data_IF_561250448626
#
_entry.id   IF_561250448626
#
_cell.length_a   1.000
_cell.length_b   1.000
_cell.length_c   1.000
_cell.angle_alpha   90.00
_cell.angle_beta   90.00
_cell.angle_gamma   90.00
#
_symmetry.space_group_name_H-M   'P 1'
#
loop_
_entity.id
_entity.type
_entity.pdbx_description
1 polymer ?
2 non-polymer ?
3 water ?
#
# COMPACT_ATOMS: atom_id res chain seq x y z
N UNK A 1 -17.21 -2.26 6.12
CA UNK A 1 -16.06 -1.67 6.85
C UNK A 1 -14.79 -2.45 6.55
N UNK A 2 -13.64 -1.87 6.89
CA UNK A 2 -12.36 -2.51 6.64
C UNK A 2 -11.37 -2.23 7.77
N UNK A 3 -10.45 -3.16 8.00
CA UNK A 3 -9.44 -2.94 9.02
C UNK A 3 -8.46 -1.95 8.43
N UNK A 4 -8.12 -2.16 7.16
CA UNK A 4 -7.18 -1.30 6.46
C UNK A 4 -7.58 -1.06 5.01
N UNK A 5 -7.41 0.17 4.56
CA UNK A 5 -7.67 0.51 3.18
C UNK A 5 -6.33 0.97 2.64
N UNK A 6 -5.86 0.29 1.60
CA UNK A 6 -4.59 0.63 0.98
C UNK A 6 -4.87 1.46 -0.27
N UNK A 7 -4.32 2.67 -0.32
CA UNK A 7 -4.53 3.49 -1.50
C UNK A 7 -3.30 3.33 -2.37
N UNK A 8 -3.50 2.76 -3.56
CA UNK A 8 -2.38 2.55 -4.46
C UNK A 8 -2.16 1.06 -4.61
N UNK A 9 -2.29 0.58 -5.84
CA UNK A 9 -2.13 -0.83 -6.12
C UNK A 9 -0.94 -1.18 -6.98
N UNK A 10 0.20 -0.54 -6.69
CA UNK A 10 1.42 -0.83 -7.41
C UNK A 10 2.15 -1.86 -6.55
N UNK A 11 3.45 -2.11 -6.77
CA UNK A 11 4.21 -3.09 -5.98
C UNK A 11 4.12 -2.93 -4.45
N UNK A 12 4.23 -1.70 -3.96
CA UNK A 12 4.17 -1.48 -2.51
C UNK A 12 2.77 -1.74 -1.95
N UNK A 13 1.75 -1.23 -2.62
CA UNK A 13 0.39 -1.43 -2.16
C UNK A 13 -0.08 -2.87 -2.20
N UNK A 14 0.26 -3.58 -3.27
CA UNK A 14 -0.14 -4.97 -3.41
C UNK A 14 0.64 -5.90 -2.48
N UNK A 15 1.89 -5.57 -2.21
CA UNK A 15 2.71 -6.37 -1.30
C UNK A 15 2.16 -6.17 0.12
N UNK A 16 1.81 -4.93 0.44
CA UNK A 16 1.26 -4.60 1.74
C UNK A 16 -0.06 -5.36 1.95
N UNK A 17 -0.90 -5.35 0.93
CA UNK A 17 -2.20 -6.03 0.99
C UNK A 17 -2.03 -7.52 1.25
N UNK A 18 -1.06 -8.13 0.57
CA UNK A 18 -0.78 -9.55 0.73
C UNK A 18 -0.45 -9.87 2.19
N UNK A 19 0.47 -9.11 2.78
CA UNK A 19 0.84 -9.36 4.17
C UNK A 19 -0.29 -9.05 5.15
N UNK A 20 -1.03 -7.98 4.89
CA UNK A 20 -2.14 -7.61 5.77
C UNK A 20 -3.23 -8.68 5.75
N UNK A 21 -3.58 -9.15 4.55
CA UNK A 21 -4.59 -10.19 4.40
C UNK A 21 -4.13 -11.47 5.08
N UNK A 22 -2.86 -11.83 4.90
CA UNK A 22 -2.33 -13.04 5.52
C UNK A 22 -2.33 -12.92 7.04
N UNK A 23 -2.38 -11.70 7.55
CA UNK A 23 -2.42 -11.48 8.99
C UNK A 23 -3.87 -11.61 9.46
N UNK A 24 -4.76 -11.94 8.53
CA UNK A 24 -6.17 -12.11 8.85
C UNK A 24 -6.97 -10.82 8.92
N UNK A 25 -6.45 -9.76 8.32
CA UNK A 25 -7.15 -8.49 8.34
C UNK A 25 -8.03 -8.30 7.11
N UNK A 26 -9.10 -7.52 7.26
CA UNK A 26 -9.99 -7.23 6.14
C UNK A 26 -9.34 -6.05 5.44
N UNK A 27 -8.74 -6.30 4.29
CA UNK A 27 -8.05 -5.25 3.56
C UNK A 27 -8.56 -5.02 2.15
N UNK A 28 -8.72 -3.74 1.82
CA UNK A 28 -9.19 -3.33 0.50
C UNK A 28 -8.17 -2.40 -0.14
N UNK A 29 -7.83 -2.71 -1.39
CA UNK A 29 -6.90 -1.90 -2.15
C UNK A 29 -7.69 -1.16 -3.22
N UNK A 30 -7.53 0.15 -3.26
CA UNK A 30 -8.20 0.99 -4.25
C UNK A 30 -7.07 1.51 -5.13
N UNK A 31 -7.12 1.21 -6.42
CA UNK A 31 -6.06 1.63 -7.32
C UNK A 31 -6.54 2.39 -8.56
N UNK A 32 -5.85 3.49 -8.87
CA UNK A 32 -6.21 4.31 -10.01
C UNK A 32 -5.61 3.90 -11.34
N UNK A 33 -4.85 2.80 -11.35
CA UNK A 33 -4.25 2.31 -12.58
C UNK A 33 -3.12 3.09 -13.22
N UNK A 34 -2.33 3.79 -12.42
CA UNK A 34 -1.22 4.56 -12.98
C UNK A 34 0.12 4.15 -12.38
N UNK A 35 0.28 2.85 -12.12
CA UNK A 35 1.53 2.35 -11.58
C UNK A 35 2.65 2.65 -12.57
N UNK A 36 3.78 3.11 -12.06
CA UNK A 36 4.91 3.43 -12.92
C UNK A 36 5.50 2.22 -13.64
N UNK A 37 5.15 1.01 -13.21
CA UNK A 37 5.70 -0.17 -13.85
C UNK A 37 4.82 -0.75 -14.96
N UNK A 38 3.57 -0.31 -15.02
CA UNK A 38 2.63 -0.85 -15.99
C UNK A 38 3.04 -0.86 -17.46
N UNK A 39 3.88 0.09 -17.88
CA UNK A 39 4.29 0.13 -19.27
C UNK A 39 5.57 -0.62 -19.62
N UNK A 40 6.24 -1.17 -18.61
CA UNK A 40 7.48 -1.89 -18.83
C UNK A 40 7.23 -3.19 -19.59
N UNK A 41 7.89 -3.35 -20.74
CA UNK A 41 7.71 -4.55 -21.55
C UNK A 41 8.32 -5.78 -20.89
N UNK A 42 9.37 -5.57 -20.10
CA UNK A 42 10.06 -6.66 -19.42
C UNK A 42 10.85 -6.18 -18.21
N UNK A 43 10.45 -6.62 -17.02
CA UNK A 43 11.12 -6.25 -15.77
C UNK A 43 12.21 -7.30 -15.57
N UNK A 44 13.48 -6.91 -15.70
CA UNK A 44 14.59 -7.86 -15.54
C UNK A 44 15.25 -7.90 -14.18
N UNK A 45 14.77 -7.08 -13.24
CA UNK A 45 15.41 -7.00 -11.94
C UNK A 45 14.54 -7.13 -10.69
N UNK A 46 13.54 -8.00 -10.74
CA UNK A 46 12.70 -8.26 -9.58
C UNK A 46 13.28 -9.61 -9.14
N UNK A 47 14.24 -9.60 -8.20
CA UNK A 47 14.91 -10.80 -7.68
C UNK A 47 14.03 -12.04 -7.53
N UNK A 48 14.33 -13.08 -8.30
CA UNK A 48 13.55 -14.30 -8.21
C UNK A 48 12.62 -14.56 -9.37
N UNK A 49 12.17 -13.50 -10.04
CA UNK A 49 11.27 -13.67 -11.18
C UNK A 49 12.09 -13.78 -12.45
N UNK A 50 12.62 -14.98 -12.67
CA UNK A 50 13.48 -15.29 -13.80
C UNK A 50 12.84 -15.22 -15.18
N UNK A 51 11.52 -15.22 -15.25
CA UNK A 51 10.88 -15.15 -16.56
C UNK A 51 10.80 -13.68 -17.00
N UNK A 52 11.19 -12.78 -16.10
CA UNK A 52 11.20 -11.35 -16.37
C UNK A 52 9.96 -10.89 -17.13
N UNK A 53 8.79 -10.96 -16.48
CA UNK A 53 7.53 -10.56 -17.10
C UNK A 53 7.41 -9.05 -17.29
N UNK A 54 6.45 -8.65 -18.12
CA UNK A 54 6.21 -7.23 -18.36
C UNK A 54 5.66 -6.67 -17.06
N UNK A 55 5.67 -5.35 -16.93
CA UNK A 55 5.16 -4.73 -15.72
C UNK A 55 3.69 -5.05 -15.53
N UNK A 56 2.96 -5.15 -16.64
CA UNK A 56 1.54 -5.46 -16.62
C UNK A 56 1.30 -6.86 -16.05
N UNK A 57 2.15 -7.80 -16.44
CA UNK A 57 2.04 -9.18 -15.97
C UNK A 57 2.42 -9.25 -14.50
N UNK A 58 3.46 -8.51 -14.12
CA UNK A 58 3.91 -8.49 -12.73
C UNK A 58 2.78 -7.99 -11.84
N UNK A 59 2.11 -6.92 -12.27
CA UNK A 59 1.00 -6.37 -11.50
C UNK A 59 -0.10 -7.42 -11.35
N UNK A 60 -0.41 -8.12 -12.43
CA UNK A 60 -1.44 -9.15 -12.38
C UNK A 60 -1.11 -10.25 -11.37
N UNK A 61 0.16 -10.66 -11.33
CA UNK A 61 0.57 -11.70 -10.39
C UNK A 61 0.53 -11.19 -8.95
N UNK A 62 0.90 -9.93 -8.75
CA UNK A 62 0.89 -9.32 -7.42
C UNK A 62 -0.54 -9.19 -6.91
N UNK A 63 -1.47 -8.87 -7.80
CA UNK A 63 -2.87 -8.73 -7.43
C UNK A 63 -3.41 -10.11 -7.08
N UNK A 64 -3.03 -11.11 -7.88
CA UNK A 64 -3.47 -12.48 -7.66
C UNK A 64 -2.95 -12.99 -6.32
N UNK A 65 -1.70 -12.66 -6.01
CA UNK A 65 -1.07 -13.10 -4.78
C UNK A 65 -1.81 -12.54 -3.56
N UNK A 66 -2.19 -11.27 -3.63
CA UNK A 66 -2.92 -10.63 -2.54
C UNK A 66 -4.33 -11.19 -2.41
N UNK A 67 -5.01 -11.36 -3.54
CA UNK A 67 -6.36 -11.90 -3.56
C UNK A 67 -6.37 -13.33 -3.06
N UNK A 68 -5.31 -14.07 -3.38
CA UNK A 68 -5.19 -15.45 -2.97
C UNK A 68 -5.41 -15.61 -1.47
N UNK A 69 -4.91 -14.66 -0.69
CA UNK A 69 -5.05 -14.75 0.75
C UNK A 69 -6.12 -13.86 1.39
N UNK A 70 -7.09 -13.43 0.58
CA UNK A 70 -8.19 -12.64 1.12
C UNK A 70 -8.30 -11.16 0.85
N UNK A 71 -7.27 -10.54 0.30
CA UNK A 71 -7.35 -9.12 0.03
C UNK A 71 -8.28 -8.86 -1.14
N UNK A 72 -8.94 -7.71 -1.12
CA UNK A 72 -9.80 -7.32 -2.22
C UNK A 72 -9.08 -6.17 -2.91
N UNK A 73 -8.92 -6.28 -4.23
CA UNK A 73 -8.23 -5.25 -5.00
C UNK A 73 -9.21 -4.71 -6.03
N UNK A 74 -9.57 -3.44 -5.88
CA UNK A 74 -10.54 -2.82 -6.77
C UNK A 74 -10.04 -1.56 -7.46
N UNK A 75 -10.48 -1.35 -8.71
CA UNK A 75 -10.05 -0.14 -9.42
C UNK A 75 -10.84 1.01 -8.81
N UNK A 76 -10.21 2.17 -8.69
CA UNK A 76 -10.89 3.31 -8.12
C UNK A 76 -9.91 4.41 -7.81
N UNK A 77 -10.38 5.65 -7.92
CA UNK A 77 -9.54 6.80 -7.64
C UNK A 77 -10.04 7.52 -6.41
N UNK A 78 -9.23 7.53 -5.36
CA UNK A 78 -9.60 8.20 -4.12
C UNK A 78 -9.45 9.71 -4.32
N UNK A 79 -10.52 10.45 -4.05
CA UNK A 79 -10.50 11.90 -4.21
C UNK A 79 -10.81 12.59 -2.89
N UNK A 80 -11.30 11.82 -1.93
CA UNK A 80 -11.62 12.39 -0.64
C UNK A 80 -11.35 11.45 0.51
N UNK A 81 -10.95 12.02 1.64
CA UNK A 81 -10.67 11.25 2.84
C UNK A 81 -11.12 12.10 4.03
N UNK A 82 -12.01 11.55 4.85
CA UNK A 82 -12.50 12.27 6.01
C UNK A 82 -12.33 11.45 7.29
N UNK A 83 -11.70 12.06 8.29
CA UNK A 83 -11.49 11.42 9.57
C UNK A 83 -12.79 11.62 10.34
N UNK A 84 -13.48 10.54 10.64
CA UNK A 84 -14.74 10.64 11.36
C UNK A 84 -14.61 10.23 12.82
N UNK A 85 -13.37 10.19 13.30
CA UNK A 85 -13.11 9.84 14.69
C UNK A 85 -13.26 8.36 15.00
N UNK A 86 -12.22 7.59 14.71
CA UNK A 86 -12.26 6.16 14.96
C UNK A 86 -12.33 5.38 13.66
N UNK A 87 -12.72 6.08 12.60
CA UNK A 87 -12.82 5.47 11.29
C UNK A 87 -12.55 6.54 10.23
N UNK A 88 -11.90 6.14 9.15
CA UNK A 88 -11.61 7.04 8.06
C UNK A 88 -12.59 6.71 6.95
N UNK A 89 -13.12 7.75 6.32
CA UNK A 89 -14.05 7.58 5.22
C UNK A 89 -13.30 7.93 3.94
N UNK A 90 -13.15 6.96 3.03
CA UNK A 90 -12.45 7.21 1.78
C UNK A 90 -13.47 7.26 0.65
N UNK A 91 -13.38 8.30 -0.17
CA UNK A 91 -14.33 8.47 -1.27
C UNK A 91 -13.74 8.41 -2.67
N UNK A 92 -14.39 7.62 -3.52
CA UNK A 92 -14.00 7.45 -4.91
C UNK A 92 -15.20 7.91 -5.74
N UNK A 93 -15.15 7.65 -7.04
CA UNK A 93 -16.26 8.04 -7.91
C UNK A 93 -17.42 7.08 -7.68
N UNK A 94 -17.10 5.86 -7.25
CA UNK A 94 -18.11 4.84 -7.02
C UNK A 94 -18.82 4.94 -5.68
N UNK A 95 -18.14 5.52 -4.69
CA UNK A 95 -18.77 5.64 -3.39
C UNK A 95 -17.82 5.85 -2.23
N UNK A 96 -18.27 5.45 -1.05
CA UNK A 96 -17.49 5.61 0.17
C UNK A 96 -17.20 4.28 0.86
N UNK A 97 -15.97 4.15 1.36
CA UNK A 97 -15.55 2.96 2.08
C UNK A 97 -14.94 3.42 3.39
N UNK A 98 -15.11 2.62 4.44
CA UNK A 98 -14.60 2.98 5.76
C UNK A 98 -13.54 2.01 6.27
N UNK A 99 -12.52 2.55 6.92
CA UNK A 99 -11.44 1.74 7.46
C UNK A 99 -10.86 2.40 8.71
N UNK A 100 -10.37 1.59 9.63
CA UNK A 100 -9.78 2.14 10.85
C UNK A 100 -8.39 2.67 10.58
N UNK A 101 -7.68 2.04 9.65
CA UNK A 101 -6.33 2.46 9.29
C UNK A 101 -6.16 2.61 7.78
N UNK A 102 -5.35 3.59 7.39
CA UNK A 102 -5.09 3.85 5.98
C UNK A 102 -3.60 3.71 5.67
N UNK A 103 -3.29 3.07 4.55
CA UNK A 103 -1.91 2.89 4.13
C UNK A 103 -1.79 3.47 2.73
N UNK A 104 -1.00 4.54 2.62
CA UNK A 104 -0.81 5.21 1.34
C UNK A 104 0.42 4.70 0.59
N UNK A 105 0.18 4.09 -0.57
CA UNK A 105 1.23 3.55 -1.43
C UNK A 105 0.94 4.18 -2.79
N UNK A 106 0.87 5.51 -2.74
CA UNK A 106 0.52 6.37 -3.87
C UNK A 106 1.67 6.95 -4.70
N UNK A 107 2.86 6.37 -4.59
CA UNK A 107 4.04 6.87 -5.30
C UNK A 107 4.26 8.35 -4.96
N UNK A 108 4.62 9.17 -5.95
CA UNK A 108 4.90 10.58 -5.70
C UNK A 108 3.73 11.56 -5.65
N UNK A 109 2.52 11.09 -5.95
CA UNK A 109 1.34 11.94 -5.96
C UNK A 109 1.05 12.54 -4.58
N UNK A 110 1.17 13.87 -4.45
CA UNK A 110 0.93 14.58 -3.18
C UNK A 110 -0.54 14.88 -2.84
N UNK A 111 -1.46 14.47 -3.70
CA UNK A 111 -2.88 14.75 -3.47
C UNK A 111 -3.40 14.36 -2.08
N UNK A 112 -3.38 13.07 -1.76
CA UNK A 112 -3.88 12.61 -0.47
C UNK A 112 -3.05 13.09 0.71
N UNK A 113 -1.71 13.13 0.57
CA UNK A 113 -0.89 13.60 1.70
C UNK A 113 -1.30 15.02 2.07
N UNK A 114 -1.55 15.84 1.05
CA UNK A 114 -1.95 17.23 1.27
C UNK A 114 -3.34 17.33 1.91
N UNK A 115 -4.24 16.42 1.54
CA UNK A 115 -5.59 16.42 2.11
C UNK A 115 -5.55 16.18 3.61
N UNK A 116 -4.66 15.29 4.03
CA UNK A 116 -4.52 14.94 5.43
C UNK A 116 -3.54 15.82 6.20
N UNK A 117 -2.93 16.77 5.50
CA UNK A 117 -1.96 17.64 6.13
C UNK A 117 -0.81 16.86 6.74
N UNK A 118 -0.38 15.81 6.04
CA UNK A 118 0.71 14.99 6.53
C UNK A 118 2.04 15.73 6.44
N UNK A 119 2.85 15.60 7.48
CA UNK A 119 4.16 16.23 7.52
C UNK A 119 4.98 15.63 6.38
N UNK A 120 5.74 16.47 5.69
CA UNK A 120 6.54 15.99 4.57
C UNK A 120 8.03 15.99 4.86
N UNK A 121 8.74 15.18 4.08
CA UNK A 121 10.19 15.06 4.15
C UNK A 121 10.57 15.33 2.70
N UNK A 122 10.84 16.59 2.39
CA UNK A 122 11.16 16.93 1.02
C UNK A 122 9.88 16.79 0.22
N UNK A 123 9.92 16.06 -0.88
CA UNK A 123 8.74 15.88 -1.71
C UNK A 123 7.96 14.63 -1.30
N UNK A 124 8.35 14.00 -0.20
CA UNK A 124 7.69 12.77 0.23
C UNK A 124 7.00 12.88 1.58
N UNK A 125 6.27 11.83 1.94
CA UNK A 125 5.57 11.79 3.22
C UNK A 125 6.60 11.45 4.30
N UNK A 126 6.64 12.24 5.37
CA UNK A 126 7.58 11.97 6.45
C UNK A 126 7.05 10.79 7.27
N UNK A 127 7.95 9.89 7.68
CA UNK A 127 7.55 8.72 8.46
C UNK A 127 8.66 8.26 9.39
N UNK A 128 8.31 7.45 10.38
CA UNK A 128 9.32 6.90 11.27
C UNK A 128 9.80 5.64 10.54
N UNK A 129 10.78 4.95 11.10
CA UNK A 129 11.32 3.75 10.46
C UNK A 129 10.25 2.81 9.91
N UNK A 130 9.18 2.62 10.68
CA UNK A 130 8.11 1.71 10.29
C UNK A 130 7.03 2.19 9.33
N UNK A 131 7.11 3.44 8.88
CA UNK A 131 6.11 3.93 7.93
C UNK A 131 4.94 4.70 8.51
N UNK A 132 4.99 5.01 9.80
CA UNK A 132 3.91 5.76 10.43
C UNK A 132 4.08 7.24 10.11
N UNK A 133 3.02 7.84 9.57
CA UNK A 133 3.04 9.25 9.20
C UNK A 133 2.80 10.11 10.44
N UNK A 134 2.66 11.41 10.22
CA UNK A 134 2.42 12.34 11.32
C UNK A 134 0.98 12.23 11.79
N UNK A 135 0.16 11.51 11.03
CA UNK A 135 -1.26 11.35 11.35
C UNK A 135 -1.53 9.95 11.89
N UNK A 136 -2.02 9.85 13.14
CA UNK A 136 -2.33 8.57 13.77
C UNK A 136 -3.18 7.64 12.89
N UNK A 137 -2.77 6.38 12.81
CA UNK A 137 -3.45 5.36 12.04
C UNK A 137 -3.33 5.52 10.53
N UNK A 138 -2.46 6.44 10.11
CA UNK A 138 -2.21 6.66 8.69
C UNK A 138 -0.75 6.28 8.45
N UNK A 139 -0.53 5.36 7.52
CA UNK A 139 0.80 4.86 7.19
C UNK A 139 1.12 5.13 5.72
N UNK A 140 2.39 4.95 5.35
CA UNK A 140 2.83 5.15 3.98
C UNK A 140 3.96 4.18 3.68
N UNK A 141 4.09 3.77 2.42
CA UNK A 141 5.13 2.83 2.03
C UNK A 141 5.55 3.03 0.58
N UNK A 142 6.76 2.58 0.25
CA UNK A 142 7.25 2.70 -1.11
C UNK A 142 7.76 4.09 -1.46
N UNK A 143 7.66 4.44 -2.73
CA UNK A 143 8.12 5.75 -3.19
C UNK A 143 7.41 6.87 -2.42
N UNK A 144 6.15 6.63 -2.05
CA UNK A 144 5.37 7.63 -1.32
C UNK A 144 6.08 8.19 -0.10
N UNK A 145 6.88 7.36 0.56
CA UNK A 145 7.60 7.83 1.74
C UNK A 145 9.10 8.02 1.54
N UNK A 146 9.52 8.22 0.29
CA UNK A 146 10.93 8.45 0.04
C UNK A 146 11.83 7.28 -0.31
N UNK A 147 11.29 6.07 -0.45
CA UNK A 147 12.13 4.94 -0.81
C UNK A 147 12.47 5.11 -2.29
N UNK A 148 13.42 6.00 -2.56
CA UNK A 148 13.81 6.29 -3.93
C UNK A 148 15.33 6.29 -4.09
N UNK A 149 15.82 6.18 -5.34
CA UNK A 149 15.05 6.06 -6.58
C UNK A 149 14.18 4.80 -6.60
N UNK A 150 12.93 4.99 -6.98
CA UNK A 150 11.97 3.90 -7.00
C UNK A 150 12.23 2.73 -7.93
N UNK A 151 12.09 1.53 -7.38
CA UNK A 151 12.24 0.29 -8.12
C UNK A 151 11.16 -0.65 -7.59
N UNK A 152 10.67 -1.53 -8.44
CA UNK A 152 9.61 -2.46 -8.07
C UNK A 152 9.87 -3.29 -6.82
N UNK A 153 11.04 -3.92 -6.76
CA UNK A 153 11.38 -4.76 -5.63
C UNK A 153 11.52 -3.96 -4.33
N UNK A 154 12.02 -2.73 -4.45
CA UNK A 154 12.19 -1.88 -3.27
C UNK A 154 10.82 -1.51 -2.71
N UNK A 155 9.90 -1.10 -3.58
CA UNK A 155 8.56 -0.75 -3.11
C UNK A 155 7.82 -1.95 -2.54
N UNK A 156 7.96 -3.10 -3.19
CA UNK A 156 7.30 -4.32 -2.71
C UNK A 156 7.82 -4.64 -1.31
N UNK A 157 9.14 -4.56 -1.15
CA UNK A 157 9.74 -4.84 0.15
C UNK A 157 9.27 -3.90 1.24
N UNK A 158 9.14 -2.62 0.91
CA UNK A 158 8.69 -1.63 1.88
C UNK A 158 7.22 -1.79 2.23
N UNK A 159 6.41 -2.15 1.24
CA UNK A 159 5.00 -2.35 1.49
C UNK A 159 4.82 -3.46 2.52
N UNK A 160 5.59 -4.53 2.37
CA UNK A 160 5.53 -5.65 3.30
C UNK A 160 6.07 -5.23 4.67
N UNK A 161 7.17 -4.48 4.66
CA UNK A 161 7.80 -4.01 5.89
C UNK A 161 6.84 -3.18 6.74
N UNK A 162 6.21 -2.19 6.12
CA UNK A 162 5.27 -1.33 6.81
C UNK A 162 4.05 -2.12 7.28
N UNK A 163 3.57 -3.04 6.44
CA UNK A 163 2.42 -3.85 6.78
C UNK A 163 2.72 -4.71 8.00
N UNK A 164 3.92 -5.27 8.04
CA UNK A 164 4.32 -6.11 9.16
C UNK A 164 4.34 -5.30 10.46
N UNK A 165 4.81 -4.06 10.39
CA UNK A 165 4.84 -3.25 11.60
C UNK A 165 3.45 -2.74 11.97
N UNK A 166 2.56 -2.64 10.99
CA UNK A 166 1.20 -2.20 11.27
C UNK A 166 0.52 -3.34 12.04
N UNK A 167 0.78 -4.57 11.60
CA UNK A 167 0.21 -5.74 12.25
C UNK A 167 0.82 -5.90 13.64
N UNK A 168 2.12 -5.64 13.76
CA UNK A 168 2.80 -5.75 15.05
C UNK A 168 2.17 -4.81 16.08
N UNK A 169 1.72 -3.64 15.63
CA UNK A 169 1.09 -2.67 16.52
C UNK A 169 -0.23 -3.21 17.05
N UNK A 170 -0.98 -3.88 16.17
CA UNK A 170 -2.27 -4.44 16.54
C UNK A 170 -2.15 -5.64 17.47
N UNK A 171 -1.16 -6.49 17.24
CA UNK A 171 -0.98 -7.68 18.07
C UNK A 171 -0.08 -7.44 19.28
N UNK A 172 0.46 -6.23 19.39
CA UNK A 172 1.32 -5.89 20.51
C UNK A 172 2.59 -6.71 20.63
N UNK A 173 2.93 -7.44 19.58
CA UNK A 173 4.13 -8.27 19.59
C UNK A 173 4.79 -8.26 18.21
N UNK A 174 6.09 -8.58 18.16
CA UNK A 174 6.79 -8.60 16.86
C UNK A 174 6.12 -9.63 15.95
N UNK A 175 5.43 -9.15 14.92
CA UNK A 175 4.74 -10.03 14.00
C UNK A 175 5.63 -10.63 12.92
N UNK A 176 5.52 -11.95 12.77
CA UNK A 176 6.27 -12.66 11.76
C UNK A 176 5.29 -13.53 10.99
N UNK A 177 5.37 -13.49 9.67
CA UNK A 177 4.52 -14.30 8.81
C UNK A 177 5.47 -15.31 8.21
N UNK A 178 5.77 -16.36 8.98
CA UNK A 178 6.71 -17.39 8.56
C UNK A 178 6.05 -18.73 8.32
N UNK A 179 6.69 -19.57 7.51
CA UNK A 179 6.13 -20.88 7.18
C UNK A 179 7.05 -22.06 7.43
N UNK A 180 6.46 -23.24 7.60
CA UNK A 180 7.22 -24.46 7.81
C UNK A 180 7.75 -24.91 6.45
X LIG B 1 3.47 2.74 -8.27
X LIG B 1 3.72 1.36 -8.79
X LIG B 1 3.78 3.92 -9.12
X LIG B 1 1.95 2.73 -7.83
X LIG B 1 1.23 3.84 -7.28
X LIG B 1 -0.20 3.46 -7.52
X LIG B 1 -1.13 4.19 -6.67
X LIG B 1 -0.71 3.61 -8.98
X LIG B 1 -1.30 2.45 -9.56
X LIG B 1 -1.65 4.81 -8.89
X LIG B 1 -2.65 4.94 -9.87
X LIG B 1 -2.20 4.67 -7.48
X LIG B 1 -2.76 5.89 -6.92
X LIG B 1 -2.17 7.11 -6.70
X LIG B 1 -2.99 8.01 -6.18
X LIG B 1 -4.19 7.33 -6.06
X LIG B 1 -5.49 7.73 -5.57
X LIG B 1 -5.73 8.97 -5.12
X LIG B 1 -6.50 6.80 -5.59
X LIG B 1 -6.24 5.55 -6.05
X LIG B 1 -5.07 5.07 -6.53
X LIG B 1 -4.07 6.05 -6.50
X LIG B 1 11.48 -0.53 -11.60
X LIG B 1 12.16 -1.72 -11.55
X LIG B 1 12.40 -2.32 -10.48
X LIG B 1 12.62 -2.30 -12.74
X LIG B 1 12.44 -1.75 -14.02
X LIG B 1 12.88 -2.35 -15.03
X LIG B 1 11.73 -0.51 -14.06
X LIG B 1 11.49 0.12 -15.31
X LIG B 1 10.79 1.33 -15.33
X LIG B 1 10.53 1.99 -16.58
X LIG B 1 9.83 3.19 -16.65
X LIG B 1 9.61 3.80 -18.04
X LIG B 1 9.34 3.80 -15.47
X LIG B 1 8.56 5.11 -15.46
X LIG B 1 9.59 3.16 -14.20
X LIG B 1 10.30 1.95 -14.10
X LIG B 1 10.56 1.29 -12.84
X LIG B 1 11.26 0.07 -12.82
X LIG B 1 10.08 1.90 -11.57
X LIG B 1 8.98 1.12 -10.89
X LIG B 1 7.91 0.93 -11.82
X LIG B 1 8.54 1.86 -9.62
X LIG B 1 9.66 2.03 -8.76
X LIG B 1 7.45 1.09 -8.84
X LIG B 1 6.31 0.87 -9.67
X LIG B 1 7.07 1.88 -7.59
X LIG B 1 6.07 1.17 -6.86
X LIG B 1 5.05 1.94 -5.91
X LIG B 1 4.18 0.91 -5.33
X LIG B 1 5.83 2.81 -4.97
X LIG B 1 4.19 2.91 -6.86
#
# INVERSE_FOLDING_TARGET
>A
MWDVIVVGGGPSGLSAALFLARAGLKVLVLDGGRSKVKGVSRVPNYPGLLDEPSGEELLRRLEAHARRYGAEVRPGVVKGVRDMGGVFEVETEEGVEKAERLLLCTHKDPTLPSLLGLTRRGAYIDTDEGGRTSYPRVYAAGVARGKVPGHAIISAGDGAYVAVHLVSDLRGEPYKDHAL
>B hetero
1 FAD PA O1A O2A O5B C5B C4B O4B C3B O3B C2B O2B C1B N9A C8A N7A C5A C6A N6A N1A C2A N3A C4A N1 C2 O2 N3 C4 O4 C4X N5 C5X C6 C7 C7M C8 C8M C9 C9A N10 C10 C1' C2' O2' C3' O3' C4' O4' C5' O5' P O1P O2P O3P
#
